data_IF_096305914200
#
_entry.id   IF_096305914200
#
_cell.length_a   1.000
_cell.length_b   1.000
_cell.length_c   1.000
_cell.angle_alpha   90.00
_cell.angle_beta   90.00
_cell.angle_gamma   90.00
#
_symmetry.space_group_name_H-M   'P 1'
#
loop_
_entity.id
_entity.type
_entity.pdbx_description
1 polymer ?
#
# COMPACT_ATOMS: atom_id res chain seq x y z
N UNK A 1 34.02 1.67 -40.16
CA UNK A 1 32.76 1.84 -40.08
C UNK A 1 32.45 2.65 -38.91
N UNK A 2 32.72 3.72 -39.10
CA UNK A 2 31.91 5.04 -37.93
C UNK A 2 30.80 5.79 -38.04
N UNK A 3 30.07 5.07 -37.14
CA UNK A 3 28.50 5.49 -37.04
C UNK A 3 28.26 6.95 -37.71
N UNK A 4 26.96 7.92 -37.81
CA UNK A 4 26.20 8.88 -38.07
C UNK A 4 26.81 9.66 -36.25
N UNK A 5 27.85 10.38 -36.71
CA UNK A 5 28.31 12.35 -36.52
C UNK A 5 27.29 12.42 -36.63
N UNK A 6 26.03 12.46 -35.90
CA UNK A 6 24.62 13.85 -36.01
C UNK A 6 25.77 14.73 -35.18
N UNK A 7 26.33 16.13 -34.60
CA UNK A 7 26.91 16.70 -34.88
C UNK A 7 25.66 17.34 -34.00
N UNK A 8 24.98 17.11 -32.66
CA UNK A 8 23.75 17.48 -32.41
C UNK A 8 24.82 18.83 -31.54
N UNK A 9 24.72 19.82 -31.66
CA UNK A 9 25.48 21.20 -31.30
C UNK A 9 25.28 21.16 -29.56
N UNK A 10 26.44 21.02 -28.83
CA UNK A 10 26.56 20.62 -27.48
C UNK A 10 25.91 21.77 -27.34
N UNK A 11 25.72 22.76 -27.37
CA UNK A 11 24.71 24.15 -26.83
C UNK A 11 23.65 23.85 -26.66
N UNK A 12 22.68 23.08 -28.00
CA UNK A 12 21.04 23.12 -27.72
C UNK A 12 21.21 21.75 -26.86
N UNK A 13 22.37 20.35 -26.89
CA UNK A 13 21.77 19.73 -25.59
C UNK A 13 22.16 20.27 -24.09
N UNK A 14 22.95 21.07 -24.21
CA UNK A 14 22.96 21.64 -22.67
C UNK A 14 21.81 22.16 -22.19
N UNK A 15 21.47 23.43 -22.82
CA UNK A 15 20.55 24.14 -22.90
C UNK A 15 19.10 23.77 -22.38
N UNK A 16 18.56 22.34 -23.54
CA UNK A 16 17.78 21.87 -23.03
C UNK A 16 17.61 20.68 -22.33
N UNK A 17 18.23 19.67 -22.79
CA UNK A 17 18.23 18.39 -21.18
C UNK A 17 19.04 18.59 -19.83
N UNK A 18 19.83 19.55 -19.49
CA UNK A 18 19.66 20.30 -18.22
C UNK A 18 18.80 20.81 -17.43
N UNK A 19 18.10 21.33 -18.15
CA UNK A 19 16.79 22.14 -17.60
C UNK A 19 15.67 20.89 -17.20
N UNK A 20 15.72 20.37 -18.38
CA UNK A 20 14.32 18.90 -18.39
C UNK A 20 14.88 17.80 -17.11
N UNK A 21 16.31 17.56 -17.28
CA UNK A 21 16.31 16.80 -15.50
C UNK A 21 16.59 17.40 -14.35
N UNK A 22 16.92 18.50 -14.42
CA UNK A 22 16.43 19.50 -13.10
C UNK A 22 15.05 19.68 -12.92
N UNK A 23 14.00 19.70 -14.03
CA UNK A 23 12.59 20.28 -13.77
C UNK A 23 12.34 18.75 -12.98
N UNK A 24 12.42 17.52 -13.72
CA UNK A 24 12.03 16.44 -13.76
C UNK A 24 12.27 15.50 -12.22
N UNK A 25 13.69 16.30 -11.52
CA UNK A 25 13.99 15.81 -10.48
C UNK A 25 13.32 16.27 -9.65
N UNK A 26 12.86 17.48 -9.68
CA UNK A 26 12.53 18.87 -8.52
C UNK A 26 11.43 18.10 -8.17
N UNK A 27 10.13 17.64 -9.37
CA UNK A 27 8.90 17.80 -9.39
C UNK A 27 8.99 16.12 -9.08
N UNK A 28 10.10 15.33 -8.80
CA UNK A 28 10.18 14.17 -7.97
C UNK A 28 10.34 14.20 -6.61
N UNK A 29 11.05 14.87 -6.36
CA UNK A 29 11.27 15.82 -5.01
C UNK A 29 10.34 16.22 -3.85
N UNK A 30 9.47 17.30 -4.70
CA UNK A 30 8.61 18.13 -4.36
C UNK A 30 7.20 16.95 -4.28
N UNK A 31 6.84 15.69 -4.90
CA UNK A 31 6.06 14.73 -4.73
C UNK A 31 6.02 14.11 -3.70
N UNK A 32 7.16 13.55 -3.77
CA UNK A 32 7.97 12.87 -2.31
C UNK A 32 7.71 13.62 -0.95
N UNK A 33 8.34 14.91 -1.23
CA UNK A 33 7.89 15.66 0.24
C UNK A 33 6.68 15.86 0.67
N UNK A 34 5.39 16.26 -0.66
CA UNK A 34 4.38 16.53 -0.57
C UNK A 34 3.63 14.79 0.11
N UNK A 35 4.00 13.98 -0.64
CA UNK A 35 3.55 12.25 0.13
C UNK A 35 4.05 12.27 1.36
N UNK A 36 4.98 12.87 1.69
CA UNK A 36 5.34 12.14 3.03
C UNK A 36 4.76 13.61 4.30
N UNK A 37 4.53 14.73 3.83
CA UNK A 37 3.82 15.82 4.49
C UNK A 37 2.31 14.79 4.39
N UNK A 38 2.02 14.29 3.37
CA UNK A 38 0.52 14.10 3.90
C UNK A 38 0.06 12.85 4.91
N UNK A 39 1.12 11.91 4.81
CA UNK A 39 1.47 10.84 5.62
C UNK A 39 1.69 11.33 7.29
N UNK A 40 0.88 12.29 7.45
CA UNK A 40 0.51 12.48 8.88
C UNK A 40 -0.21 11.20 9.58
N UNK A 41 0.59 10.65 11.09
CA UNK A 41 0.19 9.80 12.05
C UNK A 41 -1.23 9.00 12.00
N UNK A 42 -1.31 8.07 11.12
CA UNK A 42 -2.93 7.93 11.45
C UNK A 42 -3.12 6.70 12.53
N UNK A 43 -3.49 7.55 13.98
CA UNK A 43 -4.13 7.01 14.91
C UNK A 43 -5.66 6.82 14.47
N UNK A 44 -6.65 6.11 13.94
CA UNK A 44 -7.86 6.15 13.26
C UNK A 44 -9.02 6.30 14.02
N UNK A 45 -9.19 7.49 14.75
CA UNK A 45 -10.59 7.58 15.30
C UNK A 45 -11.55 7.36 14.03
N UNK A 46 -12.81 6.68 13.88
CA UNK A 46 -13.86 6.14 13.45
C UNK A 46 -14.00 7.43 11.90
N UNK A 47 -14.39 8.60 13.02
CA UNK A 47 -15.58 9.66 12.16
C UNK A 47 -14.65 10.50 10.97
N UNK A 48 -13.44 10.63 10.95
CA UNK A 48 -12.35 11.32 10.01
C UNK A 48 -12.58 10.28 8.54
N UNK A 49 -13.30 9.36 8.11
CA UNK A 49 -13.04 8.65 6.78
C UNK A 49 -13.69 9.13 5.77
N UNK A 50 -15.14 10.03 6.18
CA UNK A 50 -15.44 10.65 4.83
C UNK A 50 -14.89 11.39 4.23
N UNK A 51 -14.65 12.94 4.91
CA UNK A 51 -14.00 13.89 4.21
C UNK A 51 -12.96 14.02 3.35
N UNK A 52 -11.87 12.69 3.92
CA UNK A 52 -10.56 12.36 3.62
C UNK A 52 -10.75 11.27 2.05
N UNK A 53 -11.92 11.05 2.49
CA UNK A 53 -12.14 10.33 0.88
C UNK A 53 -11.95 10.61 -0.70
N UNK A 54 -12.90 12.03 -0.19
CA UNK A 54 -12.87 12.89 -1.37
C UNK A 54 -11.29 13.76 -1.65
N UNK A 55 -10.87 14.07 -0.90
CA UNK A 55 -9.42 14.80 -0.72
C UNK A 55 -8.34 13.82 -1.68
N UNK A 56 -8.71 12.15 -0.67
CA UNK A 56 -7.91 11.23 -1.52
C UNK A 56 -8.05 10.85 -2.57
N UNK A 57 -9.68 10.89 -2.81
CA UNK A 57 -10.08 10.45 -3.91
C UNK A 57 -9.80 11.27 -5.55
N UNK A 58 -9.50 12.70 -5.45
CA UNK A 58 -9.08 13.61 -6.26
C UNK A 58 -7.79 13.24 -6.42
N UNK A 59 -6.92 13.57 -4.77
CA UNK A 59 -5.36 12.99 -5.00
C UNK A 59 -4.99 11.48 -5.93
N UNK A 60 -5.56 10.44 -5.16
CA UNK A 60 -5.40 9.32 -6.04
C UNK A 60 -6.20 8.96 -7.40
N UNK A 61 -7.10 10.25 -7.68
CA UNK A 61 -7.39 9.99 -9.60
C UNK A 61 -6.30 10.39 -9.94
N UNK A 62 -5.97 11.76 -9.37
CA UNK A 62 -4.39 12.52 -10.25
C UNK A 62 -2.96 11.47 -10.04
N UNK A 63 -2.73 10.76 -8.83
CA UNK A 63 -2.19 9.30 -8.94
C UNK A 63 -2.52 8.16 -9.82
N UNK A 64 -3.52 8.21 -10.12
CA UNK A 64 -3.38 7.09 -11.05
C UNK A 64 -3.79 7.47 -12.45
N UNK A 65 -4.15 8.63 -12.54
CA UNK A 65 -3.92 8.68 -14.03
C UNK A 65 -2.33 9.16 -14.75
N UNK A 66 -1.73 9.86 -13.94
CA UNK A 66 -0.28 10.03 -14.58
C UNK A 66 0.40 8.49 -14.75
N UNK A 67 0.03 7.69 -14.01
CA UNK A 67 0.50 6.22 -14.47
C UNK A 67 -0.32 5.54 -15.17
N UNK A 68 -1.48 5.02 -15.18
CA UNK A 68 -2.54 5.12 -16.29
C UNK A 68 -2.16 5.23 -17.93
N UNK A 69 -1.83 6.64 -18.12
CA UNK A 69 -1.01 7.16 -19.46
C UNK A 69 0.32 6.69 -19.57
N UNK A 70 0.72 6.58 -18.99
CA UNK A 70 2.14 5.40 -19.18
C UNK A 70 2.64 3.96 -19.20
N UNK A 71 1.40 3.48 -17.90
CA UNK A 71 0.54 1.68 -18.43
C UNK A 71 -0.56 1.55 -19.68
N UNK A 72 -0.78 2.23 -20.08
CA UNK A 72 -1.58 2.19 -21.50
C UNK A 72 -0.99 2.10 -22.42
N UNK A 73 0.81 2.43 -22.64
CA UNK A 73 1.37 2.33 -23.41
C UNK A 73 2.07 1.20 -23.47
N UNK A 74 2.49 0.55 -22.09
CA UNK A 74 3.28 -0.45 -21.61
C UNK A 74 2.23 -1.26 -20.66
N UNK A 75 1.99 -2.62 -21.83
CA UNK A 75 0.59 -3.10 -21.12
C UNK A 75 0.75 -3.83 -20.24
N UNK A 76 0.46 -3.68 -18.51
CA UNK A 76 0.29 -4.26 -17.38
C UNK A 76 -0.38 -4.02 -16.16
N UNK A 77 -2.05 -4.72 -16.57
CA UNK A 77 -2.91 -4.49 -15.25
C UNK A 77 -2.33 -4.82 -14.36
N UNK A 78 -3.05 -4.13 -12.89
CA UNK A 78 -2.32 -4.57 -11.77
C UNK A 78 -4.06 -3.74 -10.92
N UNK A 79 -4.91 -4.74 -10.71
CA UNK A 79 -5.90 -4.81 -9.70
C UNK A 79 -5.41 -4.35 -8.40
N UNK A 80 -5.80 -4.02 -7.53
CA UNK A 80 -5.73 -3.86 -6.27
C UNK A 80 -6.41 -5.16 -5.20
N UNK A 81 -5.91 -6.46 -5.17
CA UNK A 81 -6.56 -7.43 -4.74
C UNK A 81 -6.72 -7.29 -3.29
N UNK A 82 -7.92 -6.99 -2.67
CA UNK A 82 -8.49 -7.68 -1.68
C UNK A 82 -7.79 -6.68 -0.60
N UNK A 83 -8.37 -5.24 -0.01
CA UNK A 83 -8.32 -4.56 1.01
C UNK A 83 -8.98 -5.53 2.25
N UNK A 84 -9.45 -6.84 2.30
CA UNK A 84 -9.47 -7.51 3.72
C UNK A 84 -8.54 -8.22 4.77
N UNK A 85 -7.31 -8.22 4.47
CA UNK A 85 -5.88 -8.54 5.31
C UNK A 85 -5.97 -8.10 6.29
N UNK A 86 -6.18 -7.09 6.71
CA UNK A 86 -5.63 -6.17 8.06
C UNK A 86 -6.08 -6.80 9.32
N UNK A 87 -7.67 -7.03 9.22
CA UNK A 87 -8.36 -7.78 10.66
C UNK A 87 -7.68 -8.93 11.16
N UNK A 88 -7.28 -9.64 9.75
CA UNK A 88 -6.72 -11.47 10.35
C UNK A 88 -5.27 -10.67 10.55
N UNK A 89 -4.93 -9.98 10.21
CA UNK A 89 -3.56 -9.74 10.23
C UNK A 89 -2.97 -9.14 11.63
N UNK A 90 -3.95 -8.47 12.05
CA UNK A 90 -3.93 -7.79 13.64
C UNK A 90 -4.12 -8.79 14.39
N UNK A 91 -5.41 -9.93 14.26
CA UNK A 91 -5.25 -10.82 15.32
C UNK A 91 -4.16 -11.76 14.82
N UNK A 92 -3.77 -12.25 13.90
CA UNK A 92 -2.48 -12.96 13.80
C UNK A 92 -0.73 -12.05 14.41
N UNK A 93 -0.55 -11.44 14.40
CA UNK A 93 -0.15 -10.51 15.18
C UNK A 93 0.06 -10.43 17.03
N UNK A 94 -1.01 -10.37 16.92
CA UNK A 94 -1.72 -10.64 18.65
C UNK A 94 -1.70 -12.35 19.07
N UNK A 95 -1.81 -12.90 18.79
CA UNK A 95 -1.59 -14.38 18.61
C UNK A 95 0.50 -14.56 18.71
N UNK A 96 0.87 -14.42 17.91
CA UNK A 96 2.47 -14.15 17.82
C UNK A 96 3.15 -13.44 19.18
N UNK A 97 2.32 -12.26 19.45
CA UNK A 97 3.02 -11.78 20.46
C UNK A 97 2.34 -12.29 22.12
N UNK A 98 1.39 -12.80 21.91
CA UNK A 98 0.88 -13.41 23.68
C UNK A 98 1.70 -14.77 23.14
N UNK A 99 1.88 -15.43 22.13
CA UNK A 99 3.51 -16.67 22.43
C UNK A 99 4.73 -16.43 22.97
N UNK A 100 5.40 -14.99 22.25
CA UNK A 100 6.68 -14.82 22.49
C UNK A 100 6.75 -13.79 24.00
N UNK A 101 5.54 -13.11 24.18
CA UNK A 101 5.51 -12.30 25.24
C UNK A 101 4.79 -12.88 26.55
N UNK A 102 4.54 -13.97 26.61
CA UNK A 102 3.26 -14.68 27.74
C UNK A 102 3.78 -14.81 28.64
N UNK A 103 5.28 -15.06 28.91
CA UNK A 103 5.86 -15.02 30.39
C UNK A 103 5.99 -13.73 31.25
N UNK A 104 5.19 -12.34 30.83
CA UNK A 104 5.19 -11.27 31.18
C UNK A 104 3.79 -11.25 31.87
N UNK A 105 2.93 -11.66 31.92
CA UNK A 105 1.41 -11.52 32.30
C UNK A 105 1.44 -13.28 33.02
N UNK A 106 -0.34 -12.81 34.22
CA UNK A 106 -0.58 -13.54 35.07
C UNK A 106 -0.69 -14.85 34.40
N UNK A 107 -0.20 -16.76 34.96
CA UNK A 107 -1.01 -17.43 34.06
C UNK A 107 -2.01 -17.94 33.80
N UNK A 108 -2.78 -17.42 35.05
CA UNK A 108 -4.32 -17.56 34.80
C UNK A 108 -4.55 -16.50 33.32
N UNK A 109 -4.25 -15.49 33.51
CA UNK A 109 -4.75 -14.27 32.10
C UNK A 109 -4.14 -15.04 30.90
N UNK A 110 -3.22 -16.00 30.55
CA UNK A 110 -2.81 -16.24 29.54
C UNK A 110 -3.36 -17.44 29.33
N UNK A 111 -3.51 -18.02 30.08
CA UNK A 111 -4.36 -19.30 30.18
C UNK A 111 -5.90 -19.60 29.18
N UNK A 112 -6.40 -18.18 29.65
CA UNK A 112 -7.81 -17.90 28.78
C UNK A 112 -7.55 -17.30 28.03
N UNK A 113 -6.69 -16.54 27.54
CA UNK A 113 -6.56 -16.25 25.71
C UNK A 113 -6.31 -17.44 25.33
N UNK A 114 -4.66 -17.93 26.05
CA UNK A 114 -4.55 -19.16 24.64
C UNK A 114 -5.72 -20.45 24.03
N UNK A 115 -6.98 -20.26 25.21
CA UNK A 115 -8.50 -21.13 25.38
C UNK A 115 -8.99 -20.44 24.17
N UNK A 116 -9.06 -19.20 24.72
CA UNK A 116 -10.01 -18.37 23.35
C UNK A 116 -9.09 -18.41 21.95
N UNK A 117 -8.13 -18.73 21.92
CA UNK A 117 -7.49 -18.97 20.18
C UNK A 117 -7.44 -20.56 20.27
N UNK A 118 -6.91 -21.46 21.18
CA UNK A 118 -6.97 -22.99 20.41
C UNK A 118 -8.08 -23.34 21.07
N UNK A 119 -9.28 -23.19 21.50
CA UNK A 119 -10.43 -24.16 21.68
C UNK A 119 -10.86 -24.98 20.40
N UNK A 120 -10.99 -26.38 20.47
CA UNK A 120 -11.56 -26.86 19.56
C UNK A 120 -12.83 -27.24 18.91
N UNK A 121 -13.93 -26.44 19.91
CA UNK A 121 -15.07 -26.51 19.40
C UNK A 121 -15.20 -25.01 18.93
N UNK A 122 -14.65 -23.93 19.64
CA UNK A 122 -15.75 -22.96 19.84
C UNK A 122 -14.01 -21.52 19.69
N UNK A 123 -12.84 -21.96 18.73
CA UNK A 123 -11.82 -21.09 19.01
C UNK A 123 -11.93 -20.01 17.90
N UNK A 124 -11.28 -19.02 17.75
CA UNK A 124 -11.52 -17.73 16.91
C UNK A 124 -10.92 -18.37 15.43
N UNK A 125 -10.01 -18.96 15.53
CA UNK A 125 -9.13 -19.45 14.25
C UNK A 125 -10.15 -20.60 13.54
N UNK A 126 -11.08 -21.37 14.27
CA UNK A 126 -12.13 -22.33 13.61
C UNK A 126 -13.66 -21.71 13.36
N UNK A 127 -13.67 -20.69 14.09
CA UNK A 127 -14.94 -19.98 13.66
C UNK A 127 -15.30 -19.14 12.64
N UNK A 128 -13.81 -18.30 12.72
CA UNK A 128 -13.62 -17.59 10.82
C UNK A 128 -12.91 -18.53 10.15
N UNK A 129 -14.25 -19.11 9.60
CA UNK A 129 -14.09 -19.86 8.07
C UNK A 129 -14.31 -18.77 7.26
N UNK A 130 -13.38 -18.20 6.94
CA UNK A 130 -13.35 -17.08 5.54
C UNK A 130 -14.96 -17.82 4.69
N UNK A 131 -15.82 -17.32 4.35
CA UNK A 131 -16.70 -17.52 2.77
C UNK A 131 -15.49 -17.07 1.73
N UNK A 132 -14.74 -18.33 1.58
CA UNK A 132 -14.15 -18.20 0.02
C UNK A 132 -15.49 -17.95 -0.86
N UNK A 133 -16.13 -16.86 -1.18
CA UNK A 133 -17.05 -17.02 -2.28
C UNK A 133 -16.42 -16.95 -3.45
N UNK A 134 -16.09 -18.36 -4.31
CA UNK A 134 -15.24 -18.57 -5.69
C UNK A 134 -16.03 -17.43 -6.47
N UNK A 135 -14.99 -16.97 -7.43
CA UNK A 135 -15.33 -15.90 -8.64
C UNK A 135 -16.08 -16.28 -9.54
N UNK A 136 -17.16 -15.44 -9.25
CA UNK A 136 -18.24 -15.84 -10.18
C UNK A 136 -17.74 -15.98 -11.84
N UNK A 137 -18.57 -17.77 -11.99
CA UNK A 137 -18.02 -17.80 -13.45
C UNK A 137 -18.36 -16.23 -14.75
N UNK A 138 -17.10 -16.05 -15.28
CA UNK A 138 -17.24 -15.12 -16.04
C UNK A 138 -17.90 -15.95 -17.61
N UNK A 139 -19.44 -15.12 -17.53
CA UNK A 139 -20.03 -15.32 -18.73
C UNK A 139 -19.40 -14.37 -19.78
#
# INVERSE_FOLDING_TARGET
MAGPELLLDSNIRLWVVLPIVIITFFVGMIRHYVSILLQSDKKLTQEQVSDRKYLSGLVQWLISILPALWEAEMGGSLEPRNLRPTATYQVLIRSRVLRENGKYIPKQSFLTRKYYFNNPEDGFFKKTKRKVVPPSPMT
#
